data_IF_586260939153
#
_entry.id   IF_586260939153
#
_cell.length_a   1.000
_cell.length_b   1.000
_cell.length_c   1.000
_cell.angle_alpha   90.00
_cell.angle_beta   90.00
_cell.angle_gamma   90.00
#
_symmetry.space_group_name_H-M   'P 1'
#
loop_
_entity.id
_entity.type
_entity.pdbx_description
1 polymer ?
#
# COMPACT_ATOMS: atom_id res chain seq x y z
N UNK A 1 5.40 17.10 -29.76
CA UNK A 1 4.55 16.06 -29.56
C UNK A 1 4.35 15.27 -28.57
N UNK A 2 3.27 14.54 -27.87
CA UNK A 2 3.07 14.44 -26.46
C UNK A 2 4.04 12.90 -26.86
N UNK A 3 4.77 12.29 -26.14
CA UNK A 3 5.31 11.12 -26.81
C UNK A 3 4.53 10.07 -25.91
N UNK A 4 3.43 9.30 -26.47
CA UNK A 4 2.53 8.09 -25.72
C UNK A 4 3.79 6.93 -25.49
N UNK A 5 3.27 6.43 -23.75
CA UNK A 5 4.61 5.40 -23.03
C UNK A 5 4.25 3.98 -23.96
N UNK A 6 5.70 3.38 -23.96
CA UNK A 6 5.39 2.07 -24.52
C UNK A 6 6.18 0.78 -23.70
N UNK A 7 5.02 0.10 -24.11
CA UNK A 7 5.97 -1.42 -23.54
C UNK A 7 6.96 -1.93 -24.55
N UNK A 8 8.32 -2.70 -24.30
CA UNK A 8 8.52 -3.36 -24.45
C UNK A 8 9.22 -4.62 -23.76
N UNK A 9 9.39 -5.75 -24.73
CA UNK A 9 9.54 -7.25 -24.34
C UNK A 9 11.29 -7.02 -24.68
N UNK A 10 12.23 -7.38 -24.12
CA UNK A 10 13.59 -7.56 -24.27
C UNK A 10 13.88 -9.11 -24.00
N UNK A 11 14.60 -9.74 -24.64
CA UNK A 11 15.45 -10.65 -24.52
C UNK A 11 16.35 -10.74 -23.53
N UNK A 12 16.50 -10.94 -22.89
CA UNK A 12 18.06 -10.73 -21.61
C UNK A 12 19.06 -11.11 -22.28
N UNK A 13 19.34 -12.46 -23.05
CA UNK A 13 19.78 -12.97 -23.05
C UNK A 13 21.19 -12.18 -24.65
N UNK A 14 20.22 -11.75 -25.47
CA UNK A 14 20.63 -11.03 -26.71
C UNK A 14 20.55 -9.21 -26.65
N UNK A 15 19.93 -8.73 -25.48
CA UNK A 15 19.36 -7.47 -25.47
C UNK A 15 18.09 -6.64 -26.88
N UNK A 16 17.86 -8.23 -28.04
CA UNK A 16 17.05 -7.69 -28.51
C UNK A 16 15.87 -7.13 -28.04
N UNK A 17 15.09 -6.27 -28.16
CA UNK A 17 13.99 -6.06 -27.79
C UNK A 17 12.84 -5.26 -29.15
N UNK A 18 11.77 -5.74 -28.75
CA UNK A 18 10.43 -4.65 -29.65
C UNK A 18 9.44 -4.16 -28.68
N UNK A 19 8.67 -3.34 -29.44
CA UNK A 19 7.44 -2.50 -28.76
C UNK A 19 6.28 -4.00 -28.39
N UNK A 20 5.70 -3.89 -28.02
CA UNK A 20 4.57 -4.89 -27.48
C UNK A 20 3.17 -4.23 -27.33
N UNK A 21 3.18 -3.02 -26.97
CA UNK A 21 2.24 -1.92 -26.82
C UNK A 21 2.46 -0.64 -26.72
N UNK A 22 1.70 0.33 -27.13
CA UNK A 22 1.73 1.96 -27.01
C UNK A 22 0.77 2.38 -26.22
N UNK A 23 0.69 3.34 -25.30
CA UNK A 23 -0.55 3.53 -24.38
C UNK A 23 -1.03 4.53 -25.43
N UNK A 24 -3.18 4.25 -25.38
CA UNK A 24 -3.55 5.12 -25.85
C UNK A 24 -3.36 7.01 -25.50
N UNK A 25 -2.59 7.06 -24.49
CA UNK A 25 -2.73 8.38 -23.67
C UNK A 25 -1.43 8.85 -23.89
N UNK A 26 -1.25 9.91 -23.10
CA UNK A 26 0.69 10.80 -23.12
C UNK A 26 1.40 9.73 -21.94
N UNK A 27 0.01 10.06 -21.07
CA UNK A 27 0.31 9.53 -19.15
C UNK A 27 0.12 8.33 -18.95
N UNK A 28 0.58 7.50 -19.38
CA UNK A 28 -0.32 5.93 -19.06
C UNK A 28 0.86 4.91 -18.27
N UNK A 29 0.47 4.07 -17.71
CA UNK A 29 0.68 2.86 -16.56
C UNK A 29 -0.07 1.94 -17.51
N UNK A 30 0.68 0.75 -17.40
CA UNK A 30 0.10 -0.47 -17.83
C UNK A 30 -0.44 -1.72 -16.86
N UNK A 31 -1.13 -2.82 -17.24
CA UNK A 31 -1.00 -3.71 -16.72
C UNK A 31 -0.97 -5.05 -17.25
N UNK A 32 -0.69 -6.13 -17.01
CA UNK A 32 -0.39 -7.21 -18.04
C UNK A 32 -0.99 -8.45 -17.15
N UNK A 33 -1.59 -9.17 -17.87
CA UNK A 33 -2.05 -10.29 -17.87
C UNK A 33 -0.79 -11.22 -16.87
N UNK A 34 -1.57 -12.70 -16.63
CA UNK A 34 -0.74 -13.67 -15.68
C UNK A 34 0.59 -14.35 -16.64
N UNK A 35 0.60 -14.03 -18.18
CA UNK A 35 1.43 -14.72 -18.89
C UNK A 35 2.13 -13.24 -19.78
N UNK A 36 2.42 -12.17 -19.13
CA UNK A 36 2.87 -10.77 -19.44
C UNK A 36 2.28 -10.04 -20.49
N UNK A 37 1.25 -10.64 -20.90
CA UNK A 37 0.99 -9.79 -22.09
C UNK A 37 -0.16 -8.44 -21.63
N UNK A 38 0.10 -7.07 -22.44
CA UNK A 38 -0.28 -5.63 -21.51
C UNK A 38 -2.01 -6.14 -22.10
N UNK A 39 -2.74 -6.22 -20.90
CA UNK A 39 -4.02 -6.00 -20.76
C UNK A 39 -4.77 -4.13 -20.93
N UNK A 40 -4.09 -3.57 -19.66
CA UNK A 40 -5.10 -2.15 -19.20
C UNK A 40 -3.64 -1.73 -19.86
N UNK A 41 -3.98 -0.41 -19.90
CA UNK A 41 -3.66 1.40 -20.00
C UNK A 41 -4.10 2.35 -19.63
N UNK A 42 -3.52 2.75 -18.23
CA UNK A 42 -4.22 3.69 -17.73
C UNK A 42 -3.13 5.02 -17.39
N UNK A 43 -4.39 6.21 -17.19
CA UNK A 43 -3.21 7.40 -16.88
C UNK A 43 -4.48 8.63 -17.14
N UNK A 44 -3.72 9.83 -16.66
CA UNK A 44 -4.73 11.19 -17.48
C UNK A 44 -4.82 11.55 -18.97
N UNK A 45 -5.90 11.60 -19.25
CA UNK A 45 -5.78 12.16 -20.75
C UNK A 45 -5.79 13.84 -20.74
N UNK A 46 -5.94 14.17 -21.78
CA UNK A 46 -5.75 15.39 -22.39
C UNK A 46 -6.86 16.47 -21.55
N UNK A 47 -7.83 16.23 -21.38
CA UNK A 47 -8.88 16.91 -20.64
C UNK A 47 -8.50 17.12 -18.92
N UNK A 48 -7.30 16.46 -18.82
CA UNK A 48 -7.19 16.17 -16.99
C UNK A 48 -7.62 15.44 -16.68
N UNK A 49 -8.57 14.41 -17.04
CA UNK A 49 -9.79 13.47 -16.88
C UNK A 49 -8.51 11.83 -16.64
N UNK A 50 -9.01 11.04 -15.42
CA UNK A 50 -8.70 9.67 -15.53
C UNK A 50 -9.26 8.67 -16.24
N UNK A 51 -8.57 8.48 -17.11
CA UNK A 51 -8.98 6.94 -18.11
C UNK A 51 -8.20 5.86 -17.92
N UNK A 52 -8.98 4.68 -18.33
CA UNK A 52 -8.66 3.11 -18.60
C UNK A 52 -9.11 2.39 -19.53
N UNK A 53 -7.97 2.26 -20.16
CA UNK A 53 -8.32 1.23 -21.49
C UNK A 53 -7.62 0.09 -21.21
N UNK A 54 -8.94 -1.18 -21.63
CA UNK A 54 -8.88 -2.51 -21.95
C UNK A 54 -8.71 -3.10 -23.34
N UNK A 55 -7.78 -4.24 -23.10
CA UNK A 55 -8.02 -4.88 -24.50
C UNK A 55 -7.74 -6.10 -24.63
N UNK A 56 -8.29 -7.03 -25.30
CA UNK A 56 -8.40 -8.64 -24.90
C UNK A 56 -7.67 -9.02 -25.04
N UNK A 57 -6.86 -8.88 -26.00
CA UNK A 57 -4.95 -9.47 -26.15
C UNK A 57 -4.33 -8.57 -26.54
N UNK A 58 -2.95 -8.77 -27.00
CA UNK A 58 -1.62 -7.58 -27.53
C UNK A 58 -2.13 -7.86 -29.25
N UNK A 59 -3.24 -7.93 -30.10
CA UNK A 59 -3.77 -7.42 -31.34
C UNK A 59 -4.85 -6.67 -31.41
N UNK A 60 -5.46 -6.93 -30.40
CA UNK A 60 -6.94 -6.15 -30.15
C UNK A 60 -6.54 -4.65 -30.16
N UNK A 61 -7.49 -4.03 -30.03
CA UNK A 61 -7.74 -2.43 -30.31
C UNK A 61 -7.89 -2.33 -28.50
N UNK A 62 -7.65 -0.60 -28.66
CA UNK A 62 -7.86 -0.13 -27.04
C UNK A 62 -9.16 0.43 -26.75
N UNK A 63 -9.95 -0.19 -26.05
CA UNK A 63 -11.53 -0.13 -25.45
C UNK A 63 -11.00 0.80 -24.11
N UNK A 64 -11.40 2.36 -24.22
CA UNK A 64 -12.39 2.77 -23.62
C UNK A 64 -13.22 2.14 -22.02
N UNK A 65 -13.14 1.75 -21.25
CA UNK A 65 -13.91 1.32 -19.89
C UNK A 65 -14.40 2.54 -18.60
N UNK A 66 -13.21 3.00 -18.28
CA UNK A 66 -13.41 3.74 -17.28
C UNK A 66 -13.10 5.10 -17.79
N UNK A 67 -13.74 6.45 -17.63
CA UNK A 67 -13.71 7.94 -18.17
C UNK A 67 -13.90 8.74 -16.52
N UNK A 68 -13.04 9.08 -16.07
CA UNK A 68 -13.63 9.76 -14.96
C UNK A 68 -14.63 11.14 -15.10
N UNK A 69 -14.49 11.49 -16.19
CA UNK A 69 -15.04 12.29 -16.67
C UNK A 69 -16.57 12.45 -16.54
N UNK A 70 -16.96 11.07 -16.95
CA UNK A 70 -18.77 10.38 -17.15
C UNK A 70 -18.96 9.68 -15.95
N UNK A 71 -17.60 9.05 -14.98
CA UNK A 71 -18.34 8.55 -13.78
C UNK A 71 -18.18 9.51 -12.54
N UNK A 72 -17.39 10.52 -12.64
CA UNK A 72 -17.01 11.24 -11.34
C UNK A 72 -16.19 10.21 -10.22
N UNK A 73 -15.42 9.30 -10.79
CA UNK A 73 -14.73 8.43 -9.64
C UNK A 73 -13.76 7.94 -10.48
N UNK A 74 -12.88 7.81 -9.32
CA UNK A 74 -11.47 7.19 -9.78
C UNK A 74 -11.31 5.51 -9.91
N UNK A 75 -10.86 4.80 -10.78
CA UNK A 75 -10.57 3.55 -10.71
C UNK A 75 -9.41 3.24 -11.42
N UNK A 76 -8.28 2.37 -10.66
CA UNK A 76 -7.20 2.04 -10.94
C UNK A 76 -7.23 0.49 -11.46
N UNK A 77 -6.50 0.02 -12.49
CA UNK A 77 -6.44 -1.46 -12.63
C UNK A 77 -5.31 -1.87 -11.67
N UNK A 78 -5.04 -2.92 -10.90
CA UNK A 78 -3.62 -3.44 -10.31
C UNK A 78 -3.35 -4.45 -10.69
N UNK A 79 -4.24 -5.67 -10.95
CA UNK A 79 -3.32 -7.47 -11.43
C UNK A 79 -4.42 -7.50 -11.60
N UNK A 80 -4.28 -9.42 -12.56
CA UNK A 80 -5.18 -9.92 -12.87
C UNK A 80 -5.35 -10.89 -11.62
N UNK A 81 -6.75 -11.65 -11.36
CA UNK A 81 -6.67 -13.06 -10.36
C UNK A 81 -6.24 -13.80 -10.44
N UNK A 82 -5.68 -15.52 -10.18
CA UNK A 82 -5.03 -16.18 -10.83
C UNK A 82 -5.47 -16.86 -12.19
N UNK A 83 -6.87 -16.68 -11.80
CA UNK A 83 -7.74 -17.63 -13.19
C UNK A 83 -7.52 -17.09 -14.76
N UNK A 84 -7.48 -15.37 -14.29
CA UNK A 84 -7.26 -14.33 -15.50
C UNK A 84 -8.82 -14.01 -15.96
N UNK A 85 -9.87 -14.32 -15.27
CA UNK A 85 -11.34 -14.05 -15.33
C UNK A 85 -11.65 -12.85 -14.37
N UNK A 86 -10.69 -12.71 -13.40
CA UNK A 86 -11.35 -11.29 -12.92
C UNK A 86 -9.54 -10.11 -12.59
N UNK A 87 -10.16 -8.86 -12.56
CA UNK A 87 -8.65 -7.82 -12.41
C UNK A 87 -9.31 -6.88 -10.77
N UNK A 88 -7.83 -6.95 -10.04
CA UNK A 88 -8.48 -6.17 -8.96
C UNK A 88 -7.82 -4.95 -9.41
N UNK A 89 -9.11 -4.46 -9.09
CA UNK A 89 -8.98 -2.62 -9.09
C UNK A 89 -9.03 -1.77 -7.48
N UNK A 90 -8.22 -0.97 -7.53
CA UNK A 90 -8.02 0.13 -6.63
C UNK A 90 -9.78 0.88 -6.74
N UNK A 91 -11.00 0.90 -6.48
CA UNK A 91 -11.89 1.65 -6.47
C UNK A 91 -12.51 2.73 -5.27
N UNK A 92 -13.27 3.42 -5.60
CA UNK A 92 -13.72 4.60 -4.55
C UNK A 92 -14.80 3.64 -3.57
N UNK A 93 -14.07 3.87 -2.10
CA UNK A 93 -14.75 3.16 -1.03
C UNK A 93 -15.80 4.58 -0.59
N UNK A 94 -16.48 4.15 0.52
CA UNK A 94 -17.23 5.22 1.17
C UNK A 94 -16.53 6.40 1.84
N UNK A 95 -17.47 7.58 1.73
CA UNK A 95 -16.63 9.09 1.75
C UNK A 95 -15.48 9.23 1.15
N UNK A 96 -15.45 8.72 -0.79
CA UNK A 96 -14.21 9.39 -1.32
C UNK A 96 -12.84 8.00 -0.25
N UNK A 97 -13.19 7.61 0.62
CA UNK A 97 -12.01 6.18 0.89
C UNK A 97 -11.82 5.27 -0.32
N UNK A 98 -10.58 4.65 -0.27
CA UNK A 98 -10.40 3.99 -1.01
C UNK A 98 -11.11 2.64 -1.01
N UNK A 99 -11.12 1.95 -1.91
CA UNK A 99 -11.88 0.44 -1.88
C UNK A 99 -10.82 -0.33 -2.83
N UNK A 100 -11.30 -1.76 -2.57
CA UNK A 100 -10.92 -2.70 -3.90
C UNK A 100 -12.29 -3.86 -4.24
N UNK A 101 -12.44 -3.40 -5.46
CA UNK A 101 -13.06 -3.90 -6.64
C UNK A 101 -11.86 -5.30 -7.25
N UNK A 102 -13.11 -6.13 -7.73
CA UNK A 102 -12.56 -6.84 -8.94
C UNK A 102 -13.99 -6.59 -10.00
N UNK A 103 -13.23 -6.50 -11.08
CA UNK A 103 -13.54 -6.42 -12.47
C UNK A 103 -14.12 -8.00 -13.13
N UNK A 104 -14.71 -8.00 -13.94
CA UNK A 104 -15.15 -9.54 -14.65
C UNK A 104 -14.83 -9.04 -15.94
N UNK A 105 -13.69 -10.04 -16.53
CA UNK A 105 -13.90 -9.81 -17.69
C UNK A 105 -14.79 -10.06 -18.22
N UNK A 106 -15.74 -11.26 -18.65
CA UNK A 106 -16.72 -11.87 -18.91
C UNK A 106 -17.81 -10.73 -19.37
N UNK A 107 -18.37 -9.99 -17.97
CA UNK A 107 -19.18 -9.66 -17.81
C UNK A 107 -19.18 -7.90 -17.89
N UNK A 108 -18.22 -7.91 -17.79
CA UNK A 108 -17.33 -6.44 -17.23
C UNK A 108 -17.68 -5.51 -16.42
N UNK A 109 -18.22 -6.31 -15.50
CA UNK A 109 -19.05 -5.48 -13.94
C UNK A 109 -18.24 -5.52 -12.75
N UNK A 110 -18.29 -4.71 -11.81
CA UNK A 110 -17.04 -4.53 -10.49
C UNK A 110 -18.09 -5.05 -10.05
N UNK A 111 -17.45 -6.15 -9.02
CA UNK A 111 -17.57 -6.53 -7.43
C UNK A 111 -17.09 -5.67 -6.48
N UNK A 112 -16.95 -5.03 -5.65
CA UNK A 112 -16.63 -4.57 -4.35
C UNK A 112 -16.50 -5.60 -3.53
N UNK A 113 -15.42 -6.28 -3.36
CA UNK A 113 -14.89 -6.78 -2.07
C UNK A 113 -14.64 -5.87 -0.84
N UNK A 114 -13.60 -4.90 -1.15
CA UNK A 114 -13.54 -4.32 0.37
C UNK A 114 -13.96 -2.89 0.05
N UNK A 115 -14.78 -2.28 1.24
CA UNK A 115 -15.06 -0.42 1.38
C UNK A 115 -14.56 0.07 2.38
N UNK A 116 -13.77 0.93 2.25
CA UNK A 116 -13.45 1.50 3.73
C UNK A 116 -14.00 3.03 3.58
N UNK A 117 -14.40 3.48 5.15
CA UNK A 117 -15.09 4.66 5.38
C UNK A 117 -13.99 5.63 6.43
N UNK A 118 -13.02 5.63 5.77
CA UNK A 118 -11.70 6.11 6.79
C UNK A 118 -10.68 6.07 5.49
N UNK A 119 -9.44 5.96 6.76
CA UNK A 119 -8.00 5.79 6.00
C UNK A 119 -8.27 4.88 4.60
N UNK A 120 -7.49 5.20 3.84
CA UNK A 120 -7.18 4.61 2.19
C UNK A 120 -6.28 3.83 2.34
N UNK A 121 -6.32 2.66 1.69
CA UNK A 121 -5.30 1.29 0.83
C UNK A 121 -4.25 1.88 1.33
N UNK A 122 -3.13 1.30 1.96
CA UNK A 122 -1.69 1.89 2.08
C UNK A 122 -0.99 0.54 1.06
N UNK A 123 -1.51 -0.49 0.80
CA UNK A 123 -0.48 -1.79 0.38
C UNK A 123 -1.30 -2.87 0.42
N UNK A 124 -1.30 -4.00 -0.69
CA UNK A 124 -1.71 -5.19 -0.60
C UNK A 124 -0.75 -6.02 -0.01
N UNK A 125 -1.08 -7.20 0.82
CA UNK A 125 -0.51 -8.35 0.53
C UNK A 125 -1.04 -9.30 -0.74
N UNK A 126 0.22 -10.58 -1.06
CA UNK A 126 -0.56 -11.37 -2.33
C UNK A 126 0.19 -12.76 -1.69
N UNK A 127 -0.44 -13.71 -2.41
CA UNK A 127 0.14 -15.15 -2.19
C UNK A 127 1.28 -15.07 -2.89
N UNK A 128 2.00 -15.83 -2.62
CA UNK A 128 3.51 -16.38 -2.58
C UNK A 128 3.94 -16.38 -4.09
N UNK A 129 2.80 -16.67 -4.80
CA UNK A 129 3.65 -16.83 -6.17
C UNK A 129 2.91 -15.52 -7.10
N UNK A 130 2.31 -14.70 -6.51
CA UNK A 130 1.96 -12.93 -6.86
C UNK A 130 0.78 -13.66 -7.44
N UNK A 131 -0.32 -14.10 -8.06
CA UNK A 131 -1.07 -14.13 -8.75
C UNK A 131 -2.79 -14.16 -7.70
N UNK A 132 -2.55 -13.61 -6.84
CA UNK A 132 -3.80 -13.05 -6.26
C UNK A 132 -3.69 -12.51 -5.05
N UNK A 133 -4.94 -11.51 -4.38
CA UNK A 133 -4.54 -10.92 -3.71
C UNK A 133 -5.18 -11.45 -1.77
N UNK A 134 -4.26 -11.66 -0.68
CA UNK A 134 -4.80 -12.18 0.38
C UNK A 134 -5.66 -11.30 1.09
N UNK A 135 -4.50 -9.78 1.21
CA UNK A 135 -4.95 -8.77 2.10
C UNK A 135 -4.55 -7.54 1.69
N UNK A 136 -5.40 -6.65 2.32
CA UNK A 136 -5.20 -4.89 2.28
C UNK A 136 -4.74 -4.73 3.52
N UNK A 137 -3.97 -3.06 3.87
CA UNK A 137 -3.25 -2.30 4.56
C UNK A 137 -4.27 -1.16 4.38
N UNK A 138 -4.45 -1.26 5.28
CA UNK A 138 -5.03 0.42 6.11
C UNK A 138 -4.22 1.05 6.95
N UNK A 139 -4.15 2.50 7.14
CA UNK A 139 -3.75 2.67 8.48
C UNK A 139 -4.52 3.81 9.51
N UNK A 140 -5.16 3.55 9.84
CA UNK A 140 -6.57 4.20 10.96
C UNK A 140 -5.82 4.54 12.31
N UNK A 141 -4.35 5.34 11.82
CA UNK A 141 -3.20 5.62 13.43
C UNK A 141 -2.61 4.04 13.54
N UNK A 142 -2.46 3.00 13.50
CA UNK A 142 -1.58 1.69 13.22
C UNK A 142 -2.33 0.86 12.34
N UNK A 143 -0.69 0.28 12.02
CA UNK A 143 -1.21 -0.61 10.91
C UNK A 143 -2.43 -1.48 11.09
N UNK A 144 -3.33 -2.04 9.90
CA UNK A 144 -4.40 -3.10 10.33
C UNK A 144 -4.35 -3.61 9.28
N UNK A 145 -4.41 -4.71 9.29
CA UNK A 145 -4.62 -5.94 8.28
C UNK A 145 -6.38 -6.44 7.85
N UNK A 146 -7.01 -6.20 6.62
CA UNK A 146 -7.86 -6.63 6.26
C UNK A 146 -7.75 -8.11 5.22
N UNK A 147 -7.90 -9.19 5.60
CA UNK A 147 -8.24 -10.40 4.79
C UNK A 147 -9.71 -10.60 4.06
N UNK A 148 -8.67 -10.53 2.35
CA UNK A 148 -9.77 -10.53 1.73
C UNK A 148 -9.90 -11.70 0.85
N UNK A 149 -9.00 -13.01 0.96
CA UNK A 149 -9.38 -14.57 0.79
C UNK A 149 -8.88 -15.17 2.04
N UNK A 150 -9.98 -15.76 2.67
CA UNK A 150 -9.71 -15.95 4.71
C UNK A 150 -9.17 -17.73 4.56
N UNK A 151 -9.60 -18.01 2.88
CA UNK A 151 -9.28 -19.24 2.89
C UNK A 151 -7.98 -19.89 2.19
N UNK A 152 -7.53 -18.53 1.55
CA UNK A 152 -6.16 -18.98 1.22
C UNK A 152 -5.12 -19.33 2.30
N UNK A 153 -3.93 -20.27 2.20
CA UNK A 153 -3.09 -20.62 2.82
C UNK A 153 -1.90 -19.56 3.44
N UNK A 154 -1.85 -18.81 2.41
CA UNK A 154 -1.18 -17.55 2.94
C UNK A 154 -2.04 -16.59 3.51
N UNK A 155 -3.05 -16.47 3.87
CA UNK A 155 -3.78 -15.75 4.95
C UNK A 155 -3.80 -16.50 6.12
N UNK A 156 -4.26 -17.72 6.31
CA UNK A 156 -4.33 -18.36 7.45
C UNK A 156 -2.34 -17.83 7.89
N UNK A 157 -1.70 -18.40 7.37
CA UNK A 157 -0.58 -18.38 8.23
C UNK A 157 -0.05 -16.77 8.14
N UNK A 158 -0.31 -16.09 7.47
CA UNK A 158 -0.04 -14.54 7.63
C UNK A 158 -1.30 -13.94 9.20
N UNK A 159 -2.02 -14.63 9.39
CA UNK A 159 -2.78 -14.49 10.82
C UNK A 159 -2.00 -14.94 11.74
N UNK A 160 -1.60 -16.42 11.78
CA UNK A 160 -0.64 -16.80 12.65
C UNK A 160 0.15 -16.70 13.03
N UNK A 161 0.83 -15.90 12.34
CA UNK A 161 1.94 -15.18 12.34
C UNK A 161 2.00 -13.44 13.12
N UNK A 162 1.03 -12.69 12.79
CA UNK A 162 0.76 -11.82 13.07
C UNK A 162 0.31 -12.05 14.82
N UNK A 163 -0.49 -12.68 15.35
CA UNK A 163 -0.64 -13.45 16.18
C UNK A 163 0.61 -13.66 17.29
N UNK A 164 1.90 -14.56 16.47
CA UNK A 164 2.95 -14.23 17.23
C UNK A 164 3.77 -13.23 17.69
N UNK A 165 3.71 -11.94 17.06
CA UNK A 165 4.30 -10.70 16.70
C UNK A 165 3.13 -9.29 17.45
N UNK A 166 2.83 -9.67 18.62
CA UNK A 166 1.37 -8.59 19.04
C UNK A 166 2.11 -7.47 18.65
N UNK A 167 1.51 -6.51 18.24
CA UNK A 167 1.63 -4.96 18.11
C UNK A 167 2.84 -4.47 17.38
N UNK A 168 3.04 -5.75 16.45
CA UNK A 168 3.75 -4.92 15.19
C UNK A 168 3.20 -5.22 14.13
N UNK A 169 3.87 -4.88 12.69
CA UNK A 169 3.39 -5.05 11.91
C UNK A 169 4.15 -6.56 10.84
N UNK A 170 3.44 -7.42 10.32
CA UNK A 170 4.01 -8.79 9.66
C UNK A 170 3.91 -8.12 8.22
N UNK A 171 4.45 -8.37 7.65
CA UNK A 171 4.87 -8.88 6.07
C UNK A 171 5.57 -9.68 5.59
N UNK A 172 5.09 -10.25 4.33
CA UNK A 172 5.79 -11.24 3.36
C UNK A 172 6.68 -10.46 2.98
N UNK A 173 8.43 -11.18 2.99
CA UNK A 173 9.01 -10.65 1.90
C UNK A 173 9.58 -11.44 0.62
N UNK A 174 9.54 -12.68 0.81
CA UNK A 174 9.81 -13.56 -0.05
C UNK A 174 9.29 -15.21 0.60
N UNK A 175 9.42 -15.54 -0.69
CA UNK A 175 9.14 -17.32 -0.28
C UNK A 175 9.75 -18.15 -0.72
N UNK A 176 10.25 -19.39 -0.98
CA UNK A 176 10.54 -20.53 -1.44
C UNK A 176 9.34 -20.62 -2.82
N UNK A 177 9.77 -21.40 -3.89
CA UNK A 177 8.70 -21.51 -4.89
C UNK A 177 7.71 -23.14 -4.49
N UNK A 178 8.52 -23.85 -3.21
CA UNK A 178 7.23 -24.53 -2.66
C UNK A 178 6.41 -23.83 -1.56
N UNK A 179 6.98 -23.00 -1.17
CA UNK A 179 6.03 -21.63 0.08
C UNK A 179 6.43 -22.65 1.18
N UNK A 180 7.55 -23.18 1.16
CA UNK A 180 7.83 -24.29 2.62
C UNK A 180 8.71 -23.26 3.31
N UNK A 181 9.18 -21.94 2.59
CA UNK A 181 9.76 -21.35 3.14
C UNK A 181 9.49 -19.35 3.09
N UNK A 182 9.89 -19.10 4.22
CA UNK A 182 8.61 -17.83 3.62
C UNK A 182 9.83 -16.54 4.60
N UNK A 183 10.53 -15.60 3.93
CA UNK A 183 10.90 -14.72 5.24
C UNK A 183 9.80 -13.76 5.17
N UNK A 184 9.59 -13.13 6.59
CA UNK A 184 8.58 -12.20 7.24
C UNK A 184 9.74 -11.21 7.51
N UNK A 185 9.53 -9.98 7.37
CA UNK A 185 9.59 -8.59 7.88
C UNK A 185 8.58 -8.53 8.95
N UNK A 186 9.18 -7.87 10.11
CA UNK A 186 8.43 -7.50 11.46
C UNK A 186 9.32 -6.47 12.26
N UNK A 187 8.49 -5.44 12.28
CA UNK A 187 8.77 -4.18 12.28
C UNK A 187 7.86 -3.13 13.08
N UNK A 188 7.69 -1.99 13.54
CA UNK A 188 7.08 -1.37 14.43
C UNK A 188 7.43 0.30 14.38
N UNK A 189 6.96 0.61 15.05
CA UNK A 189 7.32 2.33 15.75
C UNK A 189 8.24 2.70 16.56
N UNK A 190 8.61 1.76 17.37
CA UNK A 190 10.29 1.61 17.89
C UNK A 190 11.30 0.10 17.76
N UNK A 191 10.46 -0.20 16.27
CA UNK A 191 11.65 -1.05 16.00
C UNK A 191 11.88 -1.09 14.21
N UNK A 192 13.07 -0.55 13.98
CA UNK A 192 13.16 -1.05 12.20
C UNK A 192 13.18 -1.41 11.41
N UNK A 193 12.83 -2.87 11.79
CA UNK A 193 12.32 -4.05 11.19
C UNK A 193 13.57 -4.95 11.52
N UNK A 194 13.22 -6.54 11.71
CA UNK A 194 13.92 -7.76 12.13
C UNK A 194 13.16 -9.05 11.15
N UNK A 195 13.98 -9.42 10.01
CA UNK A 195 13.74 -10.89 9.21
C UNK A 195 13.95 -11.99 10.19
N UNK A 196 12.92 -12.39 9.59
CA UNK A 196 12.68 -13.87 10.21
C UNK A 196 11.99 -14.82 9.40
N UNK A 197 12.80 -16.07 9.24
CA UNK A 197 12.09 -17.18 8.45
C UNK A 197 11.46 -18.17 8.90
N UNK A 198 10.66 -18.92 8.58
CA UNK A 198 9.28 -19.49 8.46
C UNK A 198 9.29 -20.54 7.99
N UNK A 199 9.29 -21.60 8.58
CA UNK A 199 9.79 -22.87 8.14
C UNK A 199 8.63 -23.51 8.63
N UNK A 200 7.67 -24.34 7.05
CA UNK A 200 6.22 -24.74 7.45
C UNK A 200 6.54 -26.65 7.66
N UNK A 201 7.39 -26.92 7.38
CA UNK A 201 7.39 -28.35 8.19
C UNK A 201 8.11 -28.52 9.40
N UNK A 202 9.09 -27.60 9.74
CA UNK A 202 9.49 -27.76 11.31
C UNK A 202 8.22 -26.90 11.99
N UNK A 203 7.26 -26.28 10.89
CA UNK A 203 6.62 -25.15 12.23
C UNK A 203 7.08 -23.99 12.91
N UNK A 204 8.03 -23.48 12.75
CA UNK A 204 9.24 -23.12 13.44
C UNK A 204 9.53 -21.76 12.75
N UNK A 205 9.41 -20.07 13.30
CA UNK A 205 9.99 -19.46 12.69
C UNK A 205 11.23 -19.03 13.47
N UNK A 206 12.50 -18.68 12.80
CA UNK A 206 13.40 -18.05 13.27
C UNK A 206 13.97 -17.12 12.87
N UNK A 207 14.98 -16.12 14.14
CA UNK A 207 15.40 -15.02 13.60
C UNK A 207 16.93 -15.05 12.42
N UNK A 208 16.31 -14.03 11.63
CA UNK A 208 17.69 -13.71 10.72
C UNK A 208 18.80 -13.14 10.87
N UNK A 209 18.45 -11.61 10.68
CA UNK A 209 18.99 -10.41 11.03
C UNK A 209 18.01 -8.92 11.00
N UNK A 210 18.64 -8.65 12.10
CA UNK A 210 18.01 -7.09 12.27
C UNK A 210 18.53 -6.24 11.33
N UNK A 211 17.20 -4.90 10.73
CA UNK A 211 17.89 -3.98 10.21
C UNK A 211 19.40 -3.25 10.65
N UNK A 212 18.82 -2.95 12.45
CA UNK A 212 19.63 -2.45 12.78
C UNK A 212 19.44 -3.02 14.20
N UNK A 213 20.90 -3.92 14.82
CA UNK A 213 20.54 -4.46 15.49
C UNK A 213 21.73 -3.46 17.17
N UNK A 214 21.91 -2.68 16.75
CA UNK A 214 22.48 -2.03 18.21
C UNK A 214 21.11 -0.52 18.33
N UNK A 215 19.79 -1.15 18.15
CA UNK A 215 18.60 -0.13 18.21
C UNK A 215 18.31 -1.43 19.06
N UNK A 216 17.52 -0.93 20.17
CA UNK A 216 16.87 -1.52 21.26
C UNK A 216 14.97 -1.15 21.84
N UNK A 217 14.29 -2.04 20.58
CA UNK A 217 13.04 -1.32 21.03
C UNK A 217 12.33 -0.88 22.15
N UNK A 218 12.93 -1.49 23.09
CA UNK A 218 12.46 -1.24 24.97
C UNK A 218 12.72 0.27 25.18
N UNK A 219 13.65 0.57 24.89
CA UNK A 219 13.95 1.92 25.06
C UNK A 219 13.44 2.86 24.61
N UNK A 220 12.95 2.88 23.09
CA UNK A 220 12.44 3.65 22.21
C UNK A 220 11.22 4.13 23.12
N UNK A 221 11.00 5.77 22.23
CA UNK A 221 9.56 6.21 22.47
C UNK A 221 8.52 5.70 21.60
N UNK A 222 7.15 5.21 22.27
CA UNK A 222 5.90 4.95 21.63
C UNK A 222 5.73 6.26 20.68
N UNK A 223 4.85 5.56 19.25
CA UNK A 223 4.31 6.59 18.36
C UNK A 223 3.04 6.53 18.46
N UNK A 224 2.11 7.32 19.41
CA UNK A 224 0.55 7.51 19.53
C UNK A 224 0.12 7.87 18.22
N UNK A 225 -1.20 7.64 18.00
CA UNK A 225 -1.95 8.33 17.27
C UNK A 225 -2.63 9.14 17.47
N UNK A 226 -3.25 10.26 16.96
CA UNK A 226 -4.29 11.04 16.98
C UNK A 226 -5.49 11.40 16.40
N UNK A 227 -6.14 11.76 16.55
CA UNK A 227 -7.23 12.64 15.49
C UNK A 227 -7.66 14.13 16.10
N UNK A 228 -7.58 15.47 15.98
CA UNK A 228 -8.01 16.37 16.06
C UNK A 228 -8.61 16.98 15.01
N UNK A 229 -9.71 18.03 15.33
CA UNK A 229 -10.75 18.74 14.56
C UNK A 229 -9.69 19.90 14.04
N UNK A 230 -9.78 20.47 12.75
CA UNK A 230 -8.90 21.72 12.11
C UNK A 230 -10.17 22.87 12.87
N UNK A 231 -9.94 24.17 12.28
CA UNK A 231 -10.67 25.38 12.84
C UNK A 231 -12.18 25.15 11.45
N UNK A 232 -12.12 24.36 10.78
CA UNK A 232 -13.07 24.38 10.05
C UNK A 232 -13.84 22.88 9.70
N UNK A 233 -13.48 22.18 10.66
CA UNK A 233 -13.89 21.03 11.04
C UNK A 233 -13.36 19.80 10.81
N UNK A 234 -12.24 19.63 9.62
CA UNK A 234 -11.89 18.92 8.92
C UNK A 234 -10.75 17.97 9.69
N UNK A 235 -11.22 16.63 9.85
CA UNK A 235 -10.39 15.49 10.82
C UNK A 235 -9.12 15.68 10.52
N UNK A 236 -8.07 16.34 10.87
CA UNK A 236 -6.60 15.64 10.88
C UNK A 236 -6.36 14.81 11.55
N UNK A 237 -5.41 13.98 11.58
CA UNK A 237 -4.46 12.85 12.28
C UNK A 237 -3.23 13.01 11.95
N UNK A 238 -2.22 12.59 12.99
CA UNK A 238 -1.05 12.63 13.31
C UNK A 238 -0.46 11.54 14.33
N UNK A 239 0.66 11.89 15.00
CA UNK A 239 1.39 11.03 15.48
C UNK A 239 1.92 11.81 16.67
N UNK A 240 1.57 11.25 18.11
CA UNK A 240 2.36 12.32 19.16
C UNK A 240 3.47 11.10 19.64
N UNK A 241 4.87 11.62 20.23
CA UNK A 241 5.99 10.47 20.21
C UNK A 241 6.01 11.32 21.70
N UNK A 242 6.58 10.86 22.96
CA UNK A 242 6.87 11.44 23.76
C UNK A 242 8.42 10.83 24.23
N UNK A 243 9.23 11.28 24.72
CA UNK A 243 10.12 10.86 25.73
C UNK A 243 9.77 9.16 25.97
N UNK A 244 10.34 8.65 26.09
CA UNK A 244 10.50 7.24 26.64
C UNK A 244 10.75 7.29 28.70
N UNK A 245 9.47 6.70 29.24
CA UNK A 245 9.25 7.36 30.82
C UNK A 245 8.46 8.38 30.87
N UNK A 246 8.25 9.35 29.95
CA UNK A 246 7.30 10.72 30.16
C UNK A 246 5.99 10.67 29.22
N UNK A 247 5.69 9.13 29.19
CA UNK A 247 4.26 9.06 28.58
C UNK A 247 2.94 10.15 28.93
N UNK A 248 2.83 10.30 30.26
CA UNK A 248 2.02 11.32 31.32
C UNK A 248 2.44 12.51 31.34
N UNK A 249 4.04 12.83 31.08
CA UNK A 249 4.09 14.31 31.23
C UNK A 249 3.42 15.38 30.20
N UNK A 250 3.02 16.47 31.15
CA UNK A 250 2.87 18.22 30.28
C UNK A 250 3.59 18.81 30.08
N UNK A 251 3.87 19.77 29.40
CA UNK A 251 4.29 21.25 29.45
C UNK A 251 5.82 20.72 28.91
N UNK A 252 6.11 19.35 28.42
CA UNK A 252 7.42 18.91 27.83
C UNK A 252 7.65 19.86 26.59
N UNK A 253 8.99 20.41 26.44
CA UNK A 253 9.46 21.06 24.87
C UNK A 253 9.07 20.30 23.56
N UNK A 254 8.65 20.68 22.63
CA UNK A 254 7.72 20.20 21.74
C UNK A 254 8.13 20.49 20.25
N UNK A 255 8.71 19.57 19.20
CA UNK A 255 9.16 19.38 18.13
C UNK A 255 7.77 19.66 17.28
N UNK A 256 7.59 20.33 15.87
CA UNK A 256 6.62 19.64 15.27
C UNK A 256 7.60 19.30 14.17
N UNK A 257 7.90 18.69 13.61
CA UNK A 257 7.87 17.55 12.69
C UNK A 257 7.10 16.93 11.40
N UNK A 258 7.10 18.35 10.45
CA UNK A 258 6.48 18.07 9.18
C UNK A 258 6.95 17.39 7.94
N UNK A 259 6.03 16.56 7.74
CA UNK A 259 6.84 15.91 6.62
C UNK A 259 6.63 16.69 5.41
N UNK A 260 7.65 16.70 4.31
CA UNK A 260 7.58 17.31 2.95
C UNK A 260 6.45 16.78 2.10
N UNK A 261 6.58 17.44 0.76
CA UNK A 261 5.18 16.45 -0.19
C UNK A 261 4.79 18.27 -1.13
N UNK A 262 3.87 18.95 -1.08
CA UNK A 262 2.97 17.88 0.54
C UNK A 262 1.59 17.12 -0.37
N UNK A 263 1.64 17.26 -1.26
CA UNK A 263 0.91 15.75 -1.95
C UNK A 263 0.60 14.67 -1.63
N UNK A 264 -0.16 13.54 -1.30
CA UNK A 264 -0.20 12.12 -1.51
C UNK A 264 1.05 12.10 -0.70
N UNK A 265 1.80 12.48 0.68
CA UNK A 265 2.80 12.21 1.53
C UNK A 265 2.05 12.27 2.66
N UNK A 266 2.63 11.13 3.65
CA UNK A 266 2.05 11.16 5.03
C UNK A 266 3.18 10.68 6.03
N UNK A 267 3.01 10.74 6.94
CA UNK A 267 3.60 10.55 8.36
C UNK A 267 2.77 9.49 8.45
N UNK A 268 3.41 8.37 8.84
CA UNK A 268 3.00 6.46 9.04
C UNK A 268 3.52 6.04 10.50
N UNK A 269 2.94 5.36 10.74
CA UNK A 269 3.28 4.53 11.80
C UNK A 269 3.93 3.33 11.64
N UNK A 270 5.51 3.89 12.22
CA UNK A 270 6.50 2.91 11.36
C UNK A 270 7.71 3.72 11.81
N UNK A 271 8.60 3.20 12.18
CA UNK A 271 10.08 3.99 12.74
C UNK A 271 10.45 5.23 12.06
N UNK A 272 10.87 6.18 12.77
CA UNK A 272 11.56 7.31 12.36
C UNK A 272 12.60 7.54 13.29
N UNK A 273 13.94 7.45 12.48
CA UNK A 273 15.55 7.85 13.27
C UNK A 273 15.43 9.26 14.11
N UNK A 274 14.37 10.34 12.92
CA UNK A 274 14.91 11.60 13.73
C UNK A 274 13.81 11.81 14.36
N UNK A 275 12.51 11.47 14.38
CA UNK A 275 11.30 11.47 15.63
C UNK A 275 12.37 10.50 16.72
N UNK A 276 12.47 9.36 16.91
CA UNK A 276 13.50 8.94 17.57
C UNK A 276 14.54 9.77 18.70
N UNK A 277 15.59 9.96 17.50
CA UNK A 277 16.60 11.24 18.18
C UNK A 277 15.83 12.21 18.97
N UNK A 278 14.76 12.74 18.73
CA UNK A 278 14.42 13.51 19.66
C UNK A 278 13.92 13.82 20.59
N UNK A 279 13.48 12.44 20.27
CA UNK A 279 12.13 11.82 21.58
C UNK A 279 13.33 11.62 23.06
N UNK A 280 14.51 11.07 22.78
CA UNK A 280 15.38 10.13 23.09
C UNK A 280 15.84 11.73 24.05
N UNK A 281 16.14 12.83 23.59
CA UNK A 281 16.75 14.02 24.26
C UNK A 281 15.46 14.71 25.17
N UNK A 282 14.10 13.95 25.58
CA UNK A 282 13.55 15.01 26.09
C UNK A 282 12.39 15.73 25.69
N UNK A 283 12.62 15.77 24.32
CA UNK A 283 11.71 16.49 23.17
C UNK A 283 10.11 15.54 23.05
N UNK A 284 8.89 16.05 23.32
CA UNK A 284 7.86 15.89 22.35
C UNK A 284 7.94 16.02 20.83
N UNK A 285 7.43 15.13 19.98
CA UNK A 285 7.46 15.31 18.45
C UNK A 285 6.34 14.81 18.16
N UNK A 286 5.34 16.37 17.33
CA UNK A 286 4.30 16.32 16.94
C UNK A 286 4.76 16.12 15.05
N UNK A 287 3.66 15.48 14.74
CA UNK A 287 4.21 15.12 13.32
C UNK A 287 2.54 14.68 12.90
N UNK A 288 2.10 15.90 12.09
CA UNK A 288 0.39 16.44 11.85
C UNK A 288 0.49 16.04 10.50
N UNK A 289 -0.72 14.99 9.96
CA UNK A 289 -1.06 14.52 8.31
C UNK A 289 -2.28 15.91 8.00
N UNK A 290 -1.65 16.81 7.60
CA UNK A 290 -1.81 18.16 7.04
C UNK A 290 -2.51 17.86 5.78
N UNK A 291 -3.74 18.96 5.37
CA UNK A 291 -4.24 18.60 3.95
C UNK A 291 -3.45 18.67 3.01
N UNK A 292 -4.13 17.94 1.72
CA UNK A 292 -2.85 17.30 0.84
C UNK A 292 -2.15 15.93 1.05
N UNK A 293 -2.31 15.78 2.68
CA UNK A 293 -1.13 14.72 2.87
C UNK A 293 -2.05 13.26 1.96
N UNK A 294 -1.13 12.37 2.23
CA UNK A 294 -1.95 11.08 1.47
C UNK A 294 -2.59 9.80 3.04
N UNK A 295 -3.38 8.86 2.24
CA UNK A 295 -3.99 7.73 3.34
C UNK A 295 -4.99 8.30 3.48
N UNK A 296 -5.69 9.30 3.48
CA UNK A 296 -6.97 9.64 4.22
C UNK A 296 -8.09 9.99 3.01
N UNK A 297 -8.10 9.44 1.68
CA UNK A 297 -8.86 9.64 0.37
C UNK A 297 -8.55 10.92 -0.34
N UNK A 298 -9.21 10.89 -1.92
CA UNK A 298 -8.62 12.27 -2.26
C UNK A 298 -9.87 13.80 -1.97
N UNK A 299 -10.17 13.80 -1.54
CA UNK A 299 -11.08 14.74 -0.73
C UNK A 299 -10.33 15.41 0.36
N UNK A 300 -9.34 14.12 0.81
CA UNK A 300 -8.56 14.89 1.85
C UNK A 300 -6.93 15.50 1.58
N UNK A 301 -6.54 15.13 0.01
CA UNK A 301 -5.81 15.93 -0.49
C UNK A 301 -5.84 16.82 -1.28
N UNK A 302 -7.02 17.13 -1.91
CA UNK A 302 -8.14 18.42 -1.88
C UNK A 302 -8.56 19.40 -1.04
N UNK A 303 -8.34 19.02 -0.18
CA UNK A 303 -9.50 19.64 1.01
C UNK A 303 -8.65 21.49 1.36
#
# INVERSE_FOLDING_TARGET
EQLHPEVRRINVKTGINRTVAVAPLARGNFVTDNQGAVRFASGTGNDQKFKVFYRADDKADWELIIDEADEGKFSSPLRFNRSGNGVYFSCPGKRNAGGLCLWDVATRTFKTLWSGSGPSVIGYEETFDEQDLIAIRTMPGRIAVTLVDKQAEESKLLAMLMGQFPGSDVTYVNASKDGKKVVIEVSSDRDPGAFYLYDSDAKKVSFLMARAEWIKPETLAAKEPFEIASRDGLALRGYLTKPPGKEEAKNLPMVVYVHGGPFWIQDKWEYDNYVQMLASRGYAVLQVNFRGSGGYGGGFVEA
#
